data_IF_650335175393
#
_entry.id   IF_650335175393
#
_cell.length_a   1.000
_cell.length_b   1.000
_cell.length_c   1.000
_cell.angle_alpha   90.00
_cell.angle_beta   90.00
_cell.angle_gamma   90.00
#
_symmetry.space_group_name_H-M   'P 1'
#
loop_
_entity.id
_entity.type
_entity.pdbx_description
1 polymer ?
#
# COMPACT_ATOMS: atom_id res chain seq x y z
N UNK A 1 10.14 15.72 -17.21
CA UNK A 1 10.23 14.45 -15.60
C UNK A 1 11.48 14.00 -16.15
N UNK A 2 12.01 13.65 -15.13
CA UNK A 2 13.19 12.71 -15.41
C UNK A 2 13.35 11.40 -15.76
N UNK A 3 13.52 10.78 -16.96
CA UNK A 3 13.57 9.64 -17.74
C UNK A 3 14.20 8.16 -16.73
N UNK A 4 15.11 8.93 -15.04
CA UNK A 4 15.41 7.78 -15.01
C UNK A 4 14.54 7.13 -13.39
N UNK A 5 13.49 8.21 -13.21
CA UNK A 5 12.09 7.58 -12.20
C UNK A 5 11.64 6.88 -12.82
N UNK A 6 11.63 5.77 -12.57
CA UNK A 6 10.38 4.95 -12.46
C UNK A 6 9.69 4.71 -11.21
N UNK A 7 8.41 4.24 -11.16
CA UNK A 7 7.69 3.40 -10.28
C UNK A 7 7.18 2.48 -10.38
N UNK A 8 6.89 1.48 -8.94
CA UNK A 8 5.77 -0.03 -9.01
C UNK A 8 5.04 0.50 -8.29
N UNK A 9 4.26 0.01 -8.07
CA UNK A 9 2.67 0.44 -8.13
C UNK A 9 2.17 -1.20 -7.13
N UNK A 10 2.29 -1.12 -6.02
CA UNK A 10 2.16 -3.11 -5.81
C UNK A 10 0.43 -3.09 -5.27
N UNK A 11 0.02 -3.43 -6.21
CA UNK A 11 -1.57 -3.36 -6.12
C UNK A 11 -2.10 -5.31 -6.12
N UNK A 12 -1.30 -6.29 -5.17
CA UNK A 12 -1.62 -7.75 -4.97
C UNK A 12 -2.62 -7.61 -3.21
N UNK A 13 -2.69 -6.75 -2.55
CA UNK A 13 -3.56 -6.65 -1.23
C UNK A 13 -4.96 -6.74 -1.90
N UNK A 14 -5.69 -7.44 -1.11
CA UNK A 14 -7.15 -8.45 -1.24
C UNK A 14 -7.70 -7.37 -0.33
N UNK A 15 -7.11 -6.68 0.82
CA UNK A 15 -7.69 -5.80 1.85
C UNK A 15 -9.15 -6.14 2.43
N UNK A 16 -9.27 -7.42 3.23
CA UNK A 16 -10.02 -8.56 3.77
C UNK A 16 -11.16 -7.89 4.64
N UNK A 17 -10.53 -6.90 5.69
CA UNK A 17 -11.34 -6.02 6.38
C UNK A 17 -12.23 -4.84 6.30
N UNK A 18 -12.61 -4.78 4.56
CA UNK A 18 -13.35 -3.82 4.24
C UNK A 18 -14.55 -5.22 3.37
N UNK A 19 -14.40 -6.47 3.87
CA UNK A 19 -15.80 -6.92 3.84
C UNK A 19 -17.20 -6.55 4.18
N UNK A 20 -17.61 -6.06 3.39
CA UNK A 20 -18.48 -7.06 2.25
C UNK A 20 -18.12 -6.14 0.67
N UNK A 21 -17.41 -5.31 0.81
CA UNK A 21 -16.67 -4.48 -0.17
C UNK A 21 -15.93 -5.06 -0.94
N UNK A 22 -15.01 -5.53 -0.12
CA UNK A 22 -13.85 -5.63 -1.16
C UNK A 22 -13.66 -7.15 -1.09
N UNK A 23 -13.40 -8.25 -1.94
CA UNK A 23 -13.41 -9.40 -2.00
C UNK A 23 -12.31 -9.93 -3.21
N UNK A 24 -12.05 -11.04 -2.85
CA UNK A 24 -10.80 -11.94 -3.80
C UNK A 24 -10.83 -11.28 -5.30
N UNK A 25 -12.08 -11.43 -5.93
CA UNK A 25 -12.30 -10.63 -7.72
C UNK A 25 -12.17 -9.23 -7.37
N UNK A 26 -12.61 -8.64 -6.28
CA UNK A 26 -12.40 -6.87 -6.66
C UNK A 26 -12.12 -6.28 -5.50
N UNK A 27 -10.62 -6.60 -5.34
CA UNK A 27 -9.72 -5.90 -3.88
C UNK A 27 -10.07 -4.38 -3.95
N UNK A 28 -9.65 -3.87 -2.72
CA UNK A 28 -9.66 -2.56 -1.73
C UNK A 28 -9.41 -1.43 -3.19
N UNK A 29 -8.26 -1.62 -3.90
CA UNK A 29 -7.35 -0.62 -4.34
C UNK A 29 -8.46 -0.30 -5.61
N UNK A 30 -9.34 -1.44 -6.29
CA UNK A 30 -9.70 -0.92 -7.08
C UNK A 30 -11.51 -0.15 -6.85
N UNK A 31 -11.74 0.21 -5.36
CA UNK A 31 -12.71 0.68 -5.23
C UNK A 31 -12.56 2.08 -4.56
N UNK A 32 -13.19 3.16 -4.96
CA UNK A 32 -13.82 4.71 -4.02
C UNK A 32 -14.64 4.16 -3.22
N UNK A 33 -13.15 4.19 -2.34
CA UNK A 33 -13.68 4.28 -0.53
C UNK A 33 -14.50 5.35 0.22
N UNK A 34 -13.95 7.12 -1.02
CA UNK A 34 -14.67 7.81 -0.46
C UNK A 34 -15.59 8.37 -0.94
N UNK A 35 -15.91 8.03 -2.31
CA UNK A 35 -17.10 8.41 -2.89
C UNK A 35 -16.64 9.91 -3.82
N UNK A 36 -15.16 9.67 -3.79
CA UNK A 36 -14.56 11.03 -4.75
C UNK A 36 -14.57 10.64 -6.41
N UNK A 37 -14.92 9.26 -6.56
CA UNK A 37 -15.28 9.43 -7.94
C UNK A 37 -13.99 8.65 -8.85
N UNK A 38 -13.03 8.33 -8.16
CA UNK A 38 -12.04 7.69 -8.31
C UNK A 38 -11.17 6.58 -7.18
N UNK A 39 -11.01 5.51 -7.50
CA UNK A 39 -10.72 4.04 -7.06
C UNK A 39 -9.24 4.51 -6.74
N UNK A 40 -8.48 3.91 -5.25
CA UNK A 40 -7.29 4.58 -4.83
C UNK A 40 -6.18 3.81 -5.67
N UNK A 41 -6.15 2.97 -6.49
CA UNK A 41 -5.31 2.59 -7.54
C UNK A 41 -5.28 3.74 -8.52
N UNK A 42 -6.06 4.51 -9.06
CA UNK A 42 -6.66 5.28 -9.49
C UNK A 42 -5.62 6.55 -9.37
N UNK A 43 -6.23 7.24 -8.65
CA UNK A 43 -5.48 8.19 -7.43
C UNK A 43 -4.26 8.16 -7.12
N UNK A 44 -3.89 7.02 -6.97
CA UNK A 44 -2.20 6.68 -6.93
C UNK A 44 -1.25 6.56 -8.13
N UNK A 45 -1.66 5.99 -8.87
CA UNK A 45 -1.31 6.40 -10.65
C UNK A 45 -1.24 8.03 -10.76
N UNK A 46 -2.67 9.15 -10.58
CA UNK A 46 -2.51 9.86 -11.43
C UNK A 46 -1.31 10.99 -10.24
N UNK A 47 -1.92 10.71 -9.14
CA UNK A 47 -1.11 11.24 -8.26
C UNK A 47 1.21 11.13 -8.82
N UNK A 48 1.26 9.58 -8.82
CA UNK A 48 2.72 9.89 -9.46
C UNK A 48 3.09 10.01 -10.67
N UNK A 49 2.07 9.81 -11.85
CA UNK A 49 2.13 10.30 -13.08
C UNK A 49 2.15 11.94 -12.86
N UNK A 50 2.24 12.85 -11.90
CA UNK A 50 2.73 14.30 -11.65
C UNK A 50 3.76 14.14 -12.00
N UNK A 51 4.93 13.52 -11.48
CA UNK A 51 5.87 13.22 -11.52
C UNK A 51 7.01 12.51 -12.39
N UNK A 52 6.61 11.64 -12.82
CA UNK A 52 6.81 10.28 -13.10
C UNK A 52 6.07 9.80 -14.47
N UNK A 53 6.63 9.53 -15.80
CA UNK A 53 6.31 9.54 -17.10
C UNK A 53 5.84 8.20 -16.69
N UNK A 54 3.97 8.40 -17.15
CA UNK A 54 3.02 7.32 -17.59
C UNK A 54 4.00 5.99 -17.69
N UNK A 55 4.31 5.74 -18.78
CA UNK A 55 5.09 4.38 -19.31
C UNK A 55 6.93 3.68 -18.48
N UNK A 56 6.67 4.86 -17.15
CA UNK A 56 7.62 4.38 -16.39
C UNK A 56 6.71 3.85 -15.03
N UNK A 57 5.64 4.36 -15.08
CA UNK A 57 5.13 3.22 -13.93
C UNK A 57 4.47 1.83 -13.78
N UNK A 58 5.48 1.05 -13.45
CA UNK A 58 4.77 0.00 -13.33
C UNK A 58 3.93 -0.70 -12.97
N UNK A 59 2.95 -1.83 -12.79
CA UNK A 59 1.66 -2.06 -11.58
C UNK A 59 2.48 -3.60 -11.55
N UNK A 60 2.51 -3.96 -10.16
CA UNK A 60 2.56 -5.23 -9.68
C UNK A 60 1.26 -5.68 -8.95
N UNK A 61 1.03 -7.16 -9.62
CA UNK A 61 -0.40 -7.42 -8.92
C UNK A 61 -0.08 -8.95 -9.68
N UNK A 62 -1.74 -9.55 -8.98
CA UNK A 62 -1.42 -10.72 -9.75
C UNK A 62 -2.28 -11.06 -10.75
N UNK A 63 -1.74 -12.12 -11.62
CA UNK A 63 -2.14 -12.25 -12.96
C UNK A 63 -3.95 -12.57 -13.16
N UNK A 64 -4.53 -12.72 -12.12
CA UNK A 64 -5.97 -12.75 -12.52
C UNK A 64 -6.44 -11.44 -12.19
N UNK A 65 -5.69 -10.25 -11.67
CA UNK A 65 -6.04 -8.86 -11.73
C UNK A 65 -5.72 -7.73 -13.26
N UNK A 66 -4.93 -8.57 -13.94
CA UNK A 66 -4.84 -8.03 -15.53
C UNK A 66 -5.75 -6.72 -15.90
N UNK A 67 -7.10 -7.73 -16.19
CA UNK A 67 -8.09 -7.10 -16.56
C UNK A 67 -8.84 -5.83 -16.22
N UNK A 68 -8.45 -6.18 -14.61
CA UNK A 68 -9.21 -4.82 -13.88
C UNK A 68 -7.86 -3.63 -13.71
N UNK A 69 -6.92 -4.27 -13.87
CA UNK A 69 -5.74 -2.72 -13.73
C UNK A 69 -5.98 -2.25 -15.07
N UNK A 70 -5.99 -2.83 -16.22
CA UNK A 70 -5.81 -2.19 -17.55
C UNK A 70 -7.29 -1.60 -17.74
N UNK A 71 -8.31 -1.94 -17.07
CA UNK A 71 -9.85 -1.32 -17.56
C UNK A 71 -9.54 0.08 -16.57
N UNK A 72 -9.14 0.06 -15.24
CA UNK A 72 -8.95 1.35 -14.61
C UNK A 72 -7.99 1.73 -14.33
N UNK A 73 -6.87 1.97 -15.20
CA UNK A 73 -5.48 2.80 -15.47
C UNK A 73 -5.17 2.85 -17.11
N UNK A 74 -6.66 3.54 -17.80
CA UNK A 74 -5.86 4.01 -19.42
C UNK A 74 -4.52 4.48 -19.92
N UNK A 75 -3.88 4.62 -19.31
CA UNK A 75 -2.33 4.97 -19.39
C UNK A 75 -1.71 3.82 -19.50
N UNK A 76 -2.10 2.86 -18.93
CA UNK A 76 -0.92 1.41 -18.73
C UNK A 76 -1.31 0.82 -19.64
N UNK A 77 -0.38 -0.11 -20.58
CA UNK A 77 0.12 -0.56 -20.84
C UNK A 77 0.24 -2.55 -20.36
N UNK A 78 0.02 -3.47 -21.15
CA UNK A 78 0.31 -4.94 -20.76
C UNK A 78 1.76 -4.63 -20.68
N UNK A 79 2.49 -4.15 -21.16
CA UNK A 79 4.41 -4.20 -20.89
C UNK A 79 4.57 -3.56 -19.44
N UNK A 80 3.93 -2.49 -18.86
CA UNK A 80 4.12 -2.53 -17.57
C UNK A 80 3.64 -3.43 -16.26
N UNK A 81 2.92 -4.09 -16.98
CA UNK A 81 1.94 -5.29 -15.68
C UNK A 81 3.21 -6.28 -15.70
N UNK A 82 3.55 -6.23 -14.18
CA UNK A 82 4.39 -7.47 -13.21
C UNK A 82 3.26 -8.24 -12.99
N UNK A 83 3.09 -9.45 -13.76
CA UNK A 83 1.97 -10.28 -13.23
C UNK A 83 2.55 -11.48 -12.45
N UNK A 84 1.94 -11.33 -11.08
CA UNK A 84 2.51 -12.43 -10.48
C UNK A 84 1.65 -13.89 -10.40
N UNK A 85 2.16 -14.81 -10.29
CA UNK A 85 1.49 -16.07 -11.03
C UNK A 85 0.89 -16.57 -9.25
N UNK A 86 1.53 -16.26 -8.38
CA UNK A 86 1.14 -16.40 -6.84
C UNK A 86 1.20 -15.27 -6.10
N UNK A 87 0.84 -15.58 -5.15
CA UNK A 87 0.69 -14.30 -3.49
C UNK A 87 2.35 -14.24 -2.62
N UNK A 88 3.56 -13.67 -2.95
CA UNK A 88 4.93 -13.92 -2.14
C UNK A 88 5.24 -12.96 -1.42
N UNK A 89 4.16 -11.72 -0.85
CA UNK A 89 4.37 -10.78 -0.28
C UNK A 89 5.50 -9.76 -1.43
N UNK A 90 5.86 -8.74 -0.13
CA UNK A 90 6.44 -7.52 -1.24
C UNK A 90 7.78 -7.82 -1.64
N UNK A 91 8.65 -8.57 -1.12
CA UNK A 91 10.12 -8.73 -1.56
C UNK A 91 10.37 -9.31 -3.01
N UNK A 92 9.72 -10.38 -3.12
CA UNK A 92 9.70 -11.03 -4.94
C UNK A 92 8.82 -10.05 -5.98
N UNK A 93 7.89 -9.40 -5.26
CA UNK A 93 7.69 -8.12 -6.51
C UNK A 93 8.26 -7.33 -6.61
N UNK A 94 9.05 -6.48 -5.96
CA UNK A 94 10.04 -5.57 -5.47
C UNK A 94 11.33 -6.24 -6.64
N UNK A 95 12.09 -7.71 -6.18
CA UNK A 95 13.24 -7.94 -6.85
C UNK A 95 12.12 -7.91 -8.76
N UNK A 96 11.31 -8.37 -8.92
CA UNK A 96 11.21 -8.82 -10.06
C UNK A 96 10.99 -7.23 -10.87
N UNK A 97 10.01 -6.25 -10.36
CA UNK A 97 10.39 -4.64 -11.08
C UNK A 97 11.74 -4.18 -10.94
N UNK A 98 12.69 -4.49 -10.12
CA UNK A 98 13.90 -3.61 -10.57
C UNK A 98 14.48 -4.59 -11.26
N UNK A 99 14.70 -5.62 -11.05
CA UNK A 99 15.36 -6.53 -12.00
C UNK A 99 14.85 -6.13 -13.56
N UNK A 100 13.68 -5.72 -13.77
CA UNK A 100 13.07 -6.01 -15.21
C UNK A 100 13.58 -4.41 -15.90
N UNK A 101 13.02 -3.57 -14.54
CA UNK A 101 13.83 -1.88 -14.85
C UNK A 101 15.31 -2.22 -15.08
N UNK A 102 15.76 -2.31 -14.09
CA UNK A 102 17.53 -2.60 -14.17
C UNK A 102 17.80 -3.05 -15.52
N UNK A 103 17.20 -3.74 -16.07
CA UNK A 103 17.53 -4.69 -17.34
C UNK A 103 17.27 -3.91 -18.59
N UNK A 104 16.34 -2.36 -18.66
CA UNK A 104 16.21 -1.05 -19.52
C UNK A 104 17.28 -0.12 -18.82
N UNK A 105 17.29 0.50 -17.45
CA UNK A 105 17.77 1.65 -17.39
C UNK A 105 18.59 1.06 -16.14
N UNK A 106 20.25 1.22 -15.61
CA UNK A 106 20.69 0.49 -14.81
C UNK A 106 20.99 1.56 -14.19
N UNK A 107 20.66 3.22 -14.74
CA UNK A 107 20.69 4.50 -13.66
C UNK A 107 19.35 4.71 -13.02
N UNK A 108 18.50 3.85 -13.11
CA UNK A 108 16.91 4.24 -12.90
C UNK A 108 16.91 4.03 -11.10
N UNK A 109 16.40 4.94 -10.78
CA UNK A 109 15.91 5.34 -9.09
C UNK A 109 14.21 4.65 -8.91
N UNK A 110 14.22 4.08 -8.22
CA UNK A 110 12.67 3.39 -8.06
C UNK A 110 11.49 4.02 -7.30
N UNK A 111 10.36 4.51 -7.53
CA UNK A 111 9.56 4.75 -6.36
C UNK A 111 8.86 3.20 -5.90
N UNK A 112 8.63 2.64 -4.95
CA UNK A 112 7.82 1.31 -4.46
C UNK A 112 6.40 2.30 -4.17
N UNK A 113 5.37 1.99 -4.30
CA UNK A 113 4.39 2.63 -3.27
C UNK A 113 3.12 1.57 -3.34
N UNK A 114 2.24 1.13 -2.51
CA UNK A 114 1.10 0.89 -2.31
C UNK A 114 0.06 1.65 -2.87
N UNK A 115 -0.62 1.07 -3.77
CA UNK A 115 -1.56 1.36 -4.80
C UNK A 115 -2.78 1.53 -3.38
N UNK A 116 -3.44 1.22 -1.84
CA UNK A 116 -4.63 1.53 -1.48
C UNK A 116 -4.28 2.54 -0.42
N UNK A 117 -3.23 3.27 -0.20
CA UNK A 117 -2.81 4.52 0.84
C UNK A 117 -3.24 5.59 0.55
N UNK A 118 -4.19 5.85 1.01
CA UNK A 118 -4.73 7.67 1.40
C UNK A 118 -3.38 8.54 1.53
N UNK A 119 -3.29 9.75 1.00
CA UNK A 119 -2.96 10.82 1.04
C UNK A 119 -3.45 12.12 0.84
N UNK A 120 -3.13 12.88 1.85
CA UNK A 120 -4.19 14.12 1.88
C UNK A 120 -3.28 15.52 0.76
N UNK A 121 -2.49 15.70 1.21
CA UNK A 121 -1.19 16.73 0.19
C UNK A 121 -0.52 16.32 -0.27
N UNK A 122 -1.12 15.81 -1.37
CA UNK A 122 -0.58 15.29 -2.97
C UNK A 122 0.84 16.00 -3.38
N UNK A 123 0.87 17.51 -3.03
CA UNK A 123 1.94 18.35 -3.59
C UNK A 123 3.09 18.25 -2.45
N UNK A 124 2.68 18.25 -1.28
CA UNK A 124 3.99 17.89 -0.17
C UNK A 124 4.43 16.54 -0.26
N UNK A 125 3.34 15.88 -0.82
CA UNK A 125 3.76 13.71 -0.92
C UNK A 125 4.24 14.28 -2.02
N UNK A 126 4.41 14.58 -3.53
CA UNK A 126 5.37 14.57 -4.41
C UNK A 126 6.58 15.57 -4.15
N UNK A 127 6.71 16.65 -3.65
CA UNK A 127 7.98 17.16 -3.17
C UNK A 127 8.83 16.70 -2.21
N UNK A 128 8.51 15.42 -1.21
CA UNK A 128 8.76 14.85 -0.47
C UNK A 128 9.67 13.38 -1.32
N UNK A 129 8.45 13.27 -2.40
CA UNK A 129 9.58 11.96 -3.50
C UNK A 129 10.74 12.23 -3.98
N UNK A 130 10.46 13.83 -4.46
CA UNK A 130 11.46 14.47 -5.00
C UNK A 130 12.70 14.37 -4.78
N UNK A 131 13.04 15.29 -3.34
CA UNK A 131 13.85 14.84 -2.16
C UNK A 131 14.32 13.82 -2.60
N UNK A 132 13.54 12.60 -1.87
CA UNK A 132 13.90 11.45 -1.54
C UNK A 132 14.72 10.74 -2.63
N UNK A 133 14.25 10.84 -4.41
CA UNK A 133 15.06 10.57 -5.63
C UNK A 133 16.44 11.40 -5.49
N UNK A 134 16.51 12.61 -5.19
CA UNK A 134 17.87 12.89 -5.12
C UNK A 134 18.77 12.78 -4.53
N UNK A 135 18.68 12.26 -3.27
CA UNK A 135 18.97 11.91 -2.16
C UNK A 135 19.58 10.36 -2.39
N UNK A 136 19.14 9.10 -3.16
CA UNK A 136 19.11 8.23 -3.43
C UNK A 136 19.65 8.12 -4.85
N UNK A 137 20.22 8.81 -5.66
CA UNK A 137 20.74 9.19 -6.79
C UNK A 137 21.89 9.09 -6.46
N UNK A 138 22.37 10.11 -5.44
CA UNK A 138 23.65 10.35 -4.97
C UNK A 138 24.56 9.83 -4.05
N UNK A 139 23.73 8.78 -3.23
CA UNK A 139 24.32 7.52 -2.28
C UNK A 139 23.79 6.41 -2.37
N UNK A 140 23.97 5.17 -2.00
CA UNK A 140 24.12 4.09 -1.55
C UNK A 140 23.07 3.79 -0.75
N UNK A 141 21.84 4.40 -0.56
CA UNK A 141 20.88 3.78 0.49
C UNK A 141 19.84 3.32 0.18
N UNK A 142 19.13 2.65 1.21
CA UNK A 142 17.82 2.06 1.08
C UNK A 142 16.64 3.52 1.90
N UNK A 143 16.05 3.93 0.84
CA UNK A 143 15.19 5.53 1.58
C UNK A 143 13.88 5.08 1.88
N UNK A 144 13.13 4.88 3.23
CA UNK A 144 11.66 5.29 3.45
C UNK A 144 11.33 6.40 3.75
N UNK A 145 10.24 6.53 3.78
CA UNK A 145 9.32 7.93 4.24
C UNK A 145 8.93 7.32 5.73
N UNK A 146 8.93 8.53 7.03
CA UNK A 146 8.94 7.91 7.72
C UNK A 146 7.59 9.39 8.68
N UNK A 147 5.92 8.49 9.13
CA UNK A 147 5.45 9.55 9.45
C UNK A 147 5.52 9.48 10.94
N UNK A 148 5.04 10.58 11.06
CA UNK A 148 5.15 11.24 12.78
C UNK A 148 3.98 10.19 13.38
N UNK A 149 4.14 9.20 14.09
CA UNK A 149 3.61 8.52 15.09
C UNK A 149 2.10 9.42 16.14
N UNK A 150 0.85 9.42 15.83
CA UNK A 150 0.08 10.12 16.38
C UNK A 150 -0.26 8.34 17.66
N UNK A 151 -0.13 7.72 17.43
CA UNK A 151 -0.98 6.68 18.71
C UNK A 151 0.09 5.46 18.12
N UNK A 152 -0.42 4.31 19.28
CA UNK A 152 0.33 3.08 19.47
C UNK A 152 -0.31 2.15 18.66
N UNK A 153 0.26 2.37 17.44
CA UNK A 153 -0.26 1.21 16.23
C UNK A 153 0.44 0.06 16.20
N UNK A 154 0.03 -1.16 16.84
CA UNK A 154 0.37 -2.52 16.32
C UNK A 154 0.30 -3.42 15.04
N UNK A 155 -0.12 -2.32 14.06
CA UNK A 155 -0.50 -2.77 12.72
C UNK A 155 1.28 -2.21 11.72
N UNK A 156 0.89 -1.04 12.41
CA UNK A 156 2.61 -0.47 11.35
C UNK A 156 3.80 -0.59 11.84
N UNK A 157 4.60 -0.77 11.21
CA UNK A 157 6.32 -0.41 11.27
C UNK A 157 7.05 0.12 12.12
N UNK A 158 8.13 0.00 12.83
CA UNK A 158 8.48 1.68 13.54
C UNK A 158 10.01 1.80 12.87
N UNK A 159 10.36 3.24 12.88
CA UNK A 159 11.46 3.40 11.95
C UNK A 159 12.06 4.32 13.24
N UNK A 160 13.55 3.77 14.08
CA UNK A 160 14.24 4.57 15.26
C UNK A 160 14.71 5.20 14.32
N UNK A 161 15.31 6.67 14.60
CA UNK A 161 16.43 7.59 13.79
C UNK A 161 17.08 8.17 14.38
N UNK A 162 18.41 8.70 13.52
CA UNK A 162 19.02 9.45 14.24
C UNK A 162 18.88 10.81 13.96
N UNK A 163 18.94 11.80 14.76
CA UNK A 163 18.71 13.29 15.26
C UNK A 163 19.77 13.77 13.51
N UNK A 164 20.83 13.22 13.45
CA UNK A 164 21.47 14.11 12.65
C UNK A 164 21.15 13.47 11.28
N UNK A 165 20.62 14.30 10.37
CA UNK A 165 20.79 14.47 8.64
C UNK A 165 21.95 14.07 7.74
N UNK A 166 21.27 13.66 7.14
CA UNK A 166 22.33 13.46 6.20
C UNK A 166 22.46 14.80 5.42
N UNK A 167 23.59 15.43 5.19
CA UNK A 167 24.09 17.07 5.27
C UNK A 167 22.03 17.78 5.57
N UNK A 168 21.97 18.93 4.33
CA UNK A 168 20.97 19.82 5.00
C UNK A 168 19.69 19.48 4.91
N UNK A 169 19.41 17.96 3.76
CA UNK A 169 18.42 17.59 3.48
C UNK A 169 17.21 17.21 4.02
N UNK A 170 17.44 16.94 5.03
CA UNK A 170 16.29 16.25 6.04
C UNK A 170 16.09 14.61 6.31
N UNK A 171 16.81 14.25 5.28
CA UNK A 171 17.22 12.17 5.72
C UNK A 171 17.83 12.55 6.56
N UNK A 172 17.63 11.53 7.53
CA UNK A 172 18.15 10.68 8.65
C UNK A 172 18.14 9.30 8.30
N UNK A 173 19.47 8.93 8.81
CA UNK A 173 19.83 7.66 9.04
C UNK A 173 18.90 6.76 10.02
N UNK A 174 18.84 5.41 9.86
CA UNK A 174 17.67 4.45 10.80
C UNK A 174 18.69 4.04 11.20
N UNK A 175 18.49 3.67 13.10
CA UNK A 175 19.10 3.16 14.01
C UNK A 175 18.47 1.49 13.41
N UNK A 176 17.63 1.86 13.72
CA UNK A 176 16.57 0.40 13.91
C UNK A 176 15.29 0.44 13.43
N UNK A 177 15.04 -0.75 12.56
CA UNK A 177 13.78 -0.93 12.01
C UNK A 177 12.95 -1.70 12.72
N UNK A 178 11.51 -1.64 13.09
CA UNK A 178 10.79 -2.72 13.61
C UNK A 178 9.73 -2.94 13.23
N UNK A 179 9.42 -3.98 12.59
CA UNK A 179 7.92 -4.50 11.90
C UNK A 179 6.72 -5.12 12.85
N UNK A 180 5.86 -4.40 13.24
CA UNK A 180 4.48 -4.92 13.94
C UNK A 180 4.79 -4.97 15.35
N UNK A 181 5.16 -3.98 16.29
CA UNK A 181 5.35 -4.15 17.82
C UNK A 181 4.21 -4.66 18.47
N UNK A 182 4.09 -4.73 19.94
CA UNK A 182 3.59 -5.40 20.56
C UNK A 182 2.98 -4.12 21.42
N UNK A 183 1.68 -4.02 21.64
CA UNK A 183 0.95 -2.67 21.96
C UNK A 183 1.69 -1.64 22.96
N UNK A 184 2.76 -2.53 23.87
CA UNK A 184 3.66 -2.15 25.59
C UNK A 184 4.61 -1.70 24.67
N UNK A 185 5.03 -1.91 23.97
CA UNK A 185 6.67 -1.43 22.89
C UNK A 185 6.02 -0.35 21.73
N UNK A 186 4.89 -0.59 21.36
CA UNK A 186 4.43 1.03 20.75
C UNK A 186 4.25 2.25 21.42
N UNK A 187 3.94 1.61 22.50
CA UNK A 187 3.66 3.25 23.64
C UNK A 187 5.07 3.66 24.08
N UNK A 188 6.20 2.55 24.24
CA UNK A 188 7.07 3.04 24.50
C UNK A 188 8.06 3.67 23.43
N UNK A 189 7.67 3.27 21.82
CA UNK A 189 8.08 4.32 20.63
C UNK A 189 7.27 5.66 20.85
N UNK A 190 6.30 5.57 21.37
CA UNK A 190 5.22 6.88 20.79
C UNK A 190 5.92 7.85 21.99
N UNK A 191 6.50 7.61 23.42
CA UNK A 191 6.88 8.25 24.37
C UNK A 191 8.31 8.42 24.00
N UNK A 192 9.63 8.00 23.49
CA UNK A 192 10.43 8.38 23.02
C UNK A 192 10.71 9.50 22.31
N UNK A 193 9.33 9.89 20.95
CA UNK A 193 9.61 11.02 20.37
C UNK A 193 10.52 10.89 19.05
N UNK A 194 11.62 9.77 18.94
CA UNK A 194 12.82 9.05 18.12
C UNK A 194 12.18 8.17 17.14
N UNK A 195 10.51 7.45 16.67
CA UNK A 195 10.51 6.89 16.19
C UNK A 195 9.20 7.61 15.48
N UNK A 196 9.41 6.76 13.80
CA UNK A 196 7.92 7.12 12.65
C UNK A 196 7.79 5.84 12.51
N UNK A 197 6.50 6.00 11.62
CA UNK A 197 5.56 5.07 11.41
C UNK A 197 6.32 4.78 9.77
N UNK A 198 6.76 3.20 9.41
CA UNK A 198 6.80 3.22 8.07
C UNK A 198 5.86 2.92 7.06
N UNK A 199 5.63 3.99 6.31
CA UNK A 199 4.75 4.40 5.59
C UNK A 199 4.79 3.38 4.29
N UNK A 200 5.20 2.25 4.15
CA UNK A 200 6.02 1.14 2.88
C UNK A 200 5.90 1.37 1.77
N UNK A 201 6.70 2.86 1.75
CA UNK A 201 6.85 3.65 0.58
C UNK A 201 8.33 3.45 0.63
N UNK A 202 9.22 3.24 -0.27
CA UNK A 202 10.35 3.62 -0.95
C UNK A 202 10.72 3.83 -1.84
N UNK A 203 12.06 4.41 -1.43
CA UNK A 203 13.01 5.17 -2.84
C UNK A 203 14.32 4.27 -3.21
N UNK A 204 14.64 3.83 -4.16
CA UNK A 204 16.08 3.27 -4.08
C UNK A 204 16.58 3.72 -5.23
N UNK A 205 17.84 3.67 -5.60
CA UNK A 205 18.85 3.42 -6.99
C UNK A 205 18.07 1.78 -7.19
N UNK A 206 18.46 1.39 -8.33
CA UNK A 206 18.00 0.09 -8.98
C UNK A 206 19.53 -0.85 -8.51
N UNK A 207 20.32 -0.52 -8.39
CA UNK A 207 21.92 -0.90 -7.92
C UNK A 207 22.10 -0.90 -7.01
N UNK A 208 21.27 -0.35 -5.93
CA UNK A 208 20.89 -0.23 -4.29
C UNK A 208 20.53 -1.58 -3.95
N UNK A 209 19.06 -1.71 -3.90
CA UNK A 209 18.29 -2.35 -3.88
C UNK A 209 18.28 -4.06 -4.59
N UNK A 210 18.97 -4.02 -5.25
CA UNK A 210 19.53 -5.22 -6.11
C UNK A 210 20.64 -5.75 -5.13
N UNK A 211 21.79 -5.04 -4.95
CA UNK A 211 22.79 -5.06 -4.14
C UNK A 211 22.57 -5.63 -2.86
N UNK A 212 21.52 -5.10 -2.35
CA UNK A 212 20.79 -5.29 -0.60
C UNK A 212 20.00 -6.82 -1.09
N UNK A 213 18.99 -7.36 -1.99
CA UNK A 213 18.44 -8.21 -2.35
C UNK A 213 20.14 -9.51 -2.51
N UNK A 214 21.11 -9.70 -3.25
CA UNK A 214 22.32 -10.03 -3.43
C UNK A 214 22.70 -10.49 -1.99
N UNK A 215 22.91 -9.58 -1.35
CA UNK A 215 23.26 -9.89 0.33
C UNK A 215 22.58 -10.32 1.17
N UNK A 216 21.53 -10.07 1.57
CA UNK A 216 20.24 -10.30 2.52
C UNK A 216 19.35 -11.33 2.14
N UNK A 217 19.07 -11.60 0.71
CA UNK A 217 18.08 -12.58 0.26
C UNK A 217 18.76 -13.77 -0.93
N UNK A 218 19.74 -13.64 -1.35
CA UNK A 218 20.88 -14.07 -2.32
C UNK A 218 19.94 -15.26 -2.99
N UNK A 219 19.24 -16.50 -2.44
CA UNK A 219 19.10 -17.15 -2.75
C UNK A 219 17.53 -17.21 -3.78
N UNK A 220 16.68 -16.08 -3.25
CA UNK A 220 15.27 -15.17 -4.09
C UNK A 220 16.51 -14.48 -5.66
N UNK A 221 17.44 -13.73 -5.08
CA UNK A 221 17.85 -13.00 -6.19
C UNK A 221 18.51 -13.90 -7.37
N UNK A 222 19.13 -15.18 -6.68
CA UNK A 222 19.44 -16.14 -7.82
C UNK A 222 18.36 -16.59 -8.44
N UNK A 223 17.17 -16.86 -8.14
CA UNK A 223 15.88 -17.69 -8.50
C UNK A 223 15.54 -17.04 -9.89
N UNK A 224 15.49 -15.40 -9.62
CA UNK A 224 14.91 -14.77 -10.41
C UNK A 224 16.02 -14.28 -11.35
N UNK A 225 17.25 -14.05 -11.05
CA UNK A 225 18.03 -13.63 -11.64
C UNK A 225 19.08 -14.54 -12.59
N UNK A 226 18.43 -15.75 -12.78
CA UNK A 226 19.34 -16.38 -13.59
C UNK A 226 19.42 -16.75 -14.99
N UNK A 227 18.83 -15.98 -15.76
CA UNK A 227 18.87 -15.14 -17.00
C UNK A 227 18.66 -13.93 -17.08
N UNK A 228 19.39 -13.15 -17.23
CA UNK A 228 18.91 -11.73 -17.31
C UNK A 228 18.67 -11.07 -18.37
N UNK A 229 18.68 -11.99 -19.35
CA UNK A 229 18.34 -11.58 -21.07
C UNK A 229 16.75 -11.58 -21.27
N UNK A 230 15.99 -12.38 -19.99
CA UNK A 230 14.75 -13.16 -20.33
C UNK A 230 13.43 -11.38 -20.11
N UNK A 231 14.31 -10.28 -19.41
CA UNK A 231 13.54 -9.12 -18.72
C UNK A 231 13.17 -8.18 -20.66
N UNK A 232 11.98 -7.98 -20.26
CA UNK A 232 11.64 -6.58 -21.55
C UNK A 232 11.70 -7.46 -23.06
N UNK A 233 11.42 -9.05 -23.04
CA UNK A 233 10.85 -9.75 -24.03
C UNK A 233 9.81 -11.08 -24.01
N UNK A 234 9.64 -12.26 -25.05
CA UNK A 234 8.74 -12.65 -25.03
C UNK A 234 8.65 -13.80 -24.02
N UNK A 235 9.88 -13.94 -23.68
CA UNK A 235 10.24 -15.01 -22.65
C UNK A 235 10.36 -14.76 -21.12
N UNK A 236 9.83 -13.44 -21.12
CA UNK A 236 9.66 -12.93 -19.63
C UNK A 236 8.35 -13.57 -18.45
N UNK A 237 7.23 -13.85 -19.16
CA UNK A 237 6.15 -14.15 -19.01
C UNK A 237 6.38 -15.69 -18.31
N UNK A 238 6.75 -16.92 -19.12
CA UNK A 238 6.93 -18.52 -18.94
C UNK A 238 8.39 -18.27 -17.79
N UNK A 239 9.42 -17.49 -17.68
CA UNK A 239 10.16 -17.44 -16.97
C UNK A 239 9.92 -16.97 -15.16
N UNK A 240 8.61 -16.10 -15.39
CA UNK A 240 8.34 -15.61 -14.17
C UNK A 240 7.60 -16.64 -13.32
N UNK A 241 6.92 -17.57 -14.32
CA UNK A 241 5.45 -18.41 -13.63
C UNK A 241 6.57 -19.75 -13.88
N UNK A 242 7.44 -19.53 -14.24
CA UNK A 242 8.13 -21.09 -13.66
C UNK A 242 9.28 -20.81 -12.34
N UNK A 243 9.55 -19.20 -12.02
CA UNK A 243 10.61 -19.54 -11.44
C UNK A 243 9.79 -18.82 -9.97
N UNK A 244 9.28 -17.86 -9.70
CA UNK A 244 8.26 -16.99 -8.60
C UNK A 244 7.52 -17.88 -7.57
N UNK A 245 7.20 -18.95 -8.05
CA UNK A 245 6.77 -19.77 -7.06
C UNK A 245 7.73 -20.22 -6.24
N UNK A 246 9.19 -20.20 -6.49
CA UNK A 246 10.29 -20.77 -5.74
C UNK A 246 10.83 -19.45 -4.50
N UNK A 247 9.98 -18.20 -4.85
CA UNK A 247 10.70 -17.07 -4.25
C UNK A 247 10.22 -17.49 -2.81
N UNK A 248 10.62 -17.20 -1.58
CA UNK A 248 10.23 -17.10 -0.41
C UNK A 248 9.10 -16.10 -0.14
N UNK A 249 7.82 -16.15 1.18
CA UNK A 249 7.00 -15.50 0.81
C UNK A 249 7.48 -14.54 2.28
N UNK A 250 8.07 -13.41 1.51
CA UNK A 250 8.73 -12.46 2.89
C UNK A 250 8.24 -10.97 2.21
N UNK A 251 8.08 -10.35 3.39
CA UNK A 251 8.03 -8.79 3.32
C UNK A 251 9.46 -8.35 2.60
N UNK A 252 9.54 -7.14 1.80
CA UNK A 252 10.48 -6.34 1.68
C UNK A 252 10.99 -5.65 3.20
N UNK A 253 10.49 -5.07 3.72
CA UNK A 253 10.48 -5.42 5.59
C UNK A 253 11.16 -5.96 6.55
N UNK A 254 10.53 -7.08 6.34
CA UNK A 254 11.69 -8.44 7.02
C UNK A 254 13.26 -8.72 6.06
N UNK A 255 12.45 -8.83 5.34
CA UNK A 255 13.40 -9.29 4.19
C UNK A 255 15.06 -8.52 4.01
N UNK A 256 14.62 -7.40 3.72
CA UNK A 256 15.64 -6.42 2.98
C UNK A 256 15.64 -5.11 4.20
N UNK A 257 14.96 -4.34 4.99
CA UNK A 257 14.56 -2.93 5.75
C UNK A 257 15.04 -3.62 6.74
N UNK A 258 14.96 -4.01 7.38
CA UNK A 258 15.44 -4.92 9.11
C UNK A 258 17.09 -5.13 8.86
N UNK A 259 17.51 -5.80 8.29
CA UNK A 259 18.94 -6.15 8.17
C UNK A 259 19.67 -5.26 7.26
N UNK A 260 19.35 -3.96 6.84
CA UNK A 260 19.74 -3.39 6.20
C UNK A 260 20.48 -2.12 7.14
N UNK A 261 21.93 -2.09 6.57
CA UNK A 261 22.80 -1.02 7.65
C UNK A 261 22.91 0.32 7.48
N UNK A 262 22.04 0.00 5.97
CA UNK A 262 22.25 2.04 4.50
C UNK A 262 21.29 2.02 4.96
N UNK A 263 19.77 1.82 5.34
CA UNK A 263 18.78 2.67 5.66
C UNK A 263 18.79 4.00 6.36
N UNK A 264 17.65 4.52 5.12
CA UNK A 264 17.57 5.99 5.43
C UNK A 264 16.03 6.61 5.52
N UNK A 265 15.63 7.74 5.79
CA UNK A 265 14.41 7.65 6.22
C UNK A 265 13.85 9.36 6.20
N UNK A 266 12.97 9.99 5.26
CA UNK A 266 13.02 11.51 5.51
C UNK A 266 11.24 11.45 6.39
N UNK A 267 11.68 12.36 7.32
CA UNK A 267 10.15 12.72 8.25
C UNK A 267 9.82 13.27 7.40
N UNK A 268 7.73 12.50 7.04
CA UNK A 268 7.19 13.42 6.36
C UNK A 268 5.79 13.92 7.27
N UNK A 269 5.00 14.71 6.70
CA UNK A 269 3.50 15.06 6.94
C UNK A 269 3.26 15.56 5.63
N UNK A 270 2.42 14.45 4.80
CA UNK A 270 1.79 14.86 4.11
C UNK A 270 -0.42 13.99 4.33
N UNK A 271 -0.46 13.97 5.29
CA UNK A 271 -1.83 13.57 5.89
C UNK A 271 -1.97 12.09 5.49
N UNK A 272 -0.72 10.85 5.37
CA UNK A 272 -1.16 9.77 5.23
C UNK A 272 -1.75 8.63 5.74
N UNK A 273 -2.15 7.81 5.18
CA UNK A 273 -3.31 6.83 6.04
C UNK A 273 -3.40 5.65 5.01
N UNK A 274 -2.88 4.24 5.79
CA UNK A 274 -2.93 3.12 5.00
C UNK A 274 -4.52 2.76 4.65
N UNK A 275 -5.25 3.52 5.44
CA UNK A 275 -7.22 3.23 5.11
C UNK A 275 -7.26 1.25 5.37
N UNK A 276 -6.72 0.70 6.74
CA UNK A 276 -6.53 -0.53 6.83
C UNK A 276 -8.00 -1.12 7.43
N UNK A 277 -8.63 -0.19 7.46
CA UNK A 277 -10.35 -0.72 7.99
C UNK A 277 -11.60 0.20 8.30
N UNK A 278 -12.66 0.02 8.53
CA UNK A 278 -13.32 0.76 8.45
C UNK A 278 -13.60 2.45 8.92
N UNK A 279 -12.83 1.78 10.37
CA UNK A 279 -12.30 2.94 11.29
C UNK A 279 -11.51 4.18 11.10
N UNK A 280 -10.51 3.30 10.27
CA UNK A 280 -9.35 4.22 9.73
C UNK A 280 -10.07 4.95 8.28
N UNK A 281 -10.80 4.35 7.59
CA UNK A 281 -11.85 5.26 6.60
C UNK A 281 -13.11 6.61 7.17
N UNK A 282 -13.65 5.92 8.13
CA UNK A 282 -14.49 6.75 9.11
C UNK A 282 -13.88 8.14 9.66
N UNK A 283 -12.36 7.51 10.09
CA UNK A 283 -11.83 9.33 10.41
C UNK A 283 -11.64 10.21 9.20
N UNK A 284 -11.11 9.57 7.88
CA UNK A 284 -10.83 10.58 7.11
C UNK A 284 -12.53 11.20 6.43
N UNK A 285 -13.56 10.49 7.05
CA UNK A 285 -15.21 10.79 6.11
C UNK A 285 -15.26 12.06 6.88
N UNK A 286 -16.37 12.87 5.93
CA UNK A 286 -16.60 14.02 6.33
C UNK A 286 -17.32 13.87 7.39
N UNK A 287 -17.75 14.40 8.16
CA UNK A 287 -19.06 13.73 9.39
C UNK A 287 -19.67 15.14 9.53
N UNK A 288 -20.98 14.65 9.74
CA UNK A 288 -22.69 15.65 10.05
C UNK A 288 -22.24 15.71 11.52
N UNK A 289 -23.30 16.85 12.01
CA UNK A 289 -23.04 17.60 13.62
C UNK A 289 -23.04 16.13 14.80
N UNK A 290 -23.73 15.29 14.34
CA UNK A 290 -23.73 14.00 14.82
C UNK A 290 -22.42 12.80 14.98
N UNK A 291 -21.95 13.37 14.47
CA UNK A 291 -20.50 12.18 14.07
C UNK A 291 -20.69 11.05 12.94
N UNK A 292 -21.94 11.28 11.91
CA UNK A 292 -21.98 10.16 10.99
C UNK A 292 -21.73 10.29 9.52
N UNK A 293 -20.51 9.39 9.16
CA UNK A 293 -20.21 9.63 7.94
C UNK A 293 -20.81 8.96 6.53
N UNK A 294 -21.29 9.32 6.03
CA UNK A 294 -21.77 8.59 4.61
C UNK A 294 -21.25 8.82 3.89
N UNK A 295 -21.10 7.30 2.72
CA UNK A 295 -20.65 6.93 1.38
C UNK A 295 -21.48 6.94 0.65
N UNK A 296 -22.16 7.58 -0.54
CA UNK A 296 -22.53 6.56 -1.18
C UNK A 296 -24.05 6.65 -1.20
N UNK A 297 -24.64 7.23 -0.18
CA UNK A 297 -26.14 6.99 0.55
C UNK A 297 -26.60 8.28 0.57
N UNK A 298 -28.19 8.28 0.59
CA UNK A 298 -28.52 9.17 1.19
C UNK A 298 -29.41 8.71 2.57
N UNK A 299 -28.98 8.98 3.69
CA UNK A 299 -29.48 8.59 4.68
C UNK A 299 -30.04 9.73 5.81
N UNK A 300 -31.46 9.28 6.62
CA UNK A 300 -31.84 10.05 8.07
C UNK A 300 -31.85 8.96 8.99
N UNK A 301 -31.54 10.24 9.97
CA UNK A 301 -30.72 9.82 11.06
C UNK A 301 -31.85 10.42 12.26
N UNK A 302 -32.31 9.81 12.89
CA UNK A 302 -32.99 9.89 14.39
C UNK A 302 -32.40 9.65 15.41
N UNK A 303 -32.14 10.17 16.31
CA UNK A 303 -31.71 9.65 17.73
C UNK A 303 -30.25 8.75 17.52
N UNK A 304 -29.16 9.28 16.39
CA UNK A 304 -28.14 8.23 15.80
C UNK A 304 -27.22 8.93 15.45
N UNK A 305 -25.76 9.02 16.18
CA UNK A 305 -24.31 9.32 15.88
C UNK A 305 -23.39 8.22 15.61
N UNK A 306 -22.34 8.72 15.21
CA UNK A 306 -20.88 8.24 15.10
C UNK A 306 -21.02 6.81 14.47
N UNK A 307 -22.22 7.05 13.22
CA UNK A 307 -21.91 5.78 12.50
C UNK A 307 -21.58 5.52 11.31
N UNK A 308 -21.13 4.99 10.41
CA UNK A 308 -20.01 4.70 8.99
C UNK A 308 -21.18 3.96 8.39
N UNK A 309 -21.98 4.42 7.36
CA UNK A 309 -22.70 4.18 6.38
C UNK A 309 -21.92 3.89 4.85
N UNK A 310 -22.17 2.92 4.09
CA UNK A 310 -21.54 2.61 2.68
C UNK A 310 -22.76 1.89 1.48
N UNK A 311 -23.21 2.72 0.78
CA UNK A 311 -23.85 1.87 -0.57
C UNK A 311 -23.20 2.11 -1.53
N UNK A 312 -23.32 1.05 -2.12
CA UNK A 312 -22.92 1.28 -3.45
C UNK A 312 -23.92 1.36 -3.99
N UNK A 313 -25.18 1.34 -4.25
CA UNK A 313 -26.34 1.35 -5.01
C UNK A 313 -27.20 2.70 -4.83
N UNK A 314 -26.96 3.55 -3.74
CA UNK A 314 -27.19 4.95 -3.99
C UNK A 314 -28.36 4.69 -2.70
N UNK A 315 -28.30 3.80 -1.80
CA UNK A 315 -30.35 3.62 -1.14
C UNK A 315 -30.61 4.64 -0.24
N UNK A 316 -31.53 4.42 0.10
CA UNK A 316 -32.04 5.75 1.14
C UNK A 316 -32.21 4.99 2.38
N UNK A 317 -31.29 5.22 3.49
CA UNK A 317 -31.02 4.73 4.71
C UNK A 317 -31.52 5.23 5.98
N UNK A 318 -32.47 4.75 6.66
CA UNK A 318 -33.32 5.52 7.89
C UNK A 318 -32.44 4.87 9.18
N UNK A 319 -31.85 5.50 9.95
CA UNK A 319 -31.53 4.92 10.97
C UNK A 319 -32.01 5.79 12.35
N UNK A 320 -32.26 5.09 12.98
CA UNK A 320 -33.24 5.12 14.58
C UNK A 320 -32.60 4.54 15.74
N UNK A 321 -31.85 5.37 16.97
CA UNK A 321 -31.40 4.88 18.24
C UNK A 321 -30.05 4.00 18.17
N UNK A 322 -29.22 4.20 16.94
CA UNK A 322 -28.09 3.37 16.54
C UNK A 322 -27.09 4.18 16.70
N UNK A 323 -26.46 3.68 17.62
CA UNK A 323 -24.77 5.00 17.52
C UNK A 323 -23.52 3.84 17.76
N UNK A 324 -22.47 4.41 17.06
CA UNK A 324 -21.42 4.03 16.45
C UNK A 324 -21.21 2.23 16.13
N UNK A 325 -21.85 2.29 14.75
CA UNK A 325 -22.12 0.82 13.86
C UNK A 325 -21.48 1.46 12.44
N UNK A 326 -20.99 0.00 12.17
CA UNK A 326 -21.15 -0.09 10.93
C UNK A 326 -21.54 -0.35 9.76
N UNK A 327 -22.69 0.43 9.00
CA UNK A 327 -23.15 0.13 8.10
C UNK A 327 -22.60 0.07 6.55
N UNK A 328 -22.75 -1.43 5.96
CA UNK A 328 -22.17 -1.29 4.97
C UNK A 328 -23.40 -2.42 3.58
N UNK A 329 -23.65 -1.81 3.00
CA UNK A 329 -24.24 -2.43 1.65
C UNK A 329 -23.48 -2.83 0.25
N UNK A 330 -23.35 -3.98 0.13
CA UNK A 330 -22.76 -4.28 -1.63
C UNK A 330 -23.54 -5.55 -1.64
N UNK A 331 -23.98 -4.83 -3.21
CA UNK A 331 -24.53 -5.92 -3.92
C UNK A 331 -25.89 -6.10 -3.18
N UNK A 332 -26.36 -7.90 -2.51
CA UNK A 332 -27.44 -8.19 -1.88
C UNK A 332 -27.25 -8.34 -0.07
N UNK A 333 -26.48 -7.91 0.31
CA UNK A 333 -25.49 -8.12 1.32
C UNK A 333 -25.13 -6.71 2.19
N UNK A 334 -25.86 -6.64 3.57
CA UNK A 334 -26.05 -5.44 4.31
C UNK A 334 -25.15 -6.16 5.53
N UNK A 335 -23.96 -5.67 5.78
CA UNK A 335 -23.15 -5.78 7.25
C UNK A 335 -23.54 -4.77 7.93
N UNK A 336 -23.75 -5.25 8.93
CA UNK A 336 -24.08 -4.14 10.59
C UNK A 336 -23.76 -4.50 11.33
N UNK A 337 -22.13 -4.13 11.97
CA UNK A 337 -21.59 -4.42 13.05
C UNK A 337 -20.91 -3.23 14.41
N UNK A 338 -21.34 -3.81 15.18
CA UNK A 338 -20.19 -2.20 16.48
C UNK A 338 -19.09 -2.05 15.75
N UNK A 339 -18.63 -0.64 15.66
CA UNK A 339 -17.33 -0.23 15.42
C UNK A 339 -16.61 -0.64 15.86
N UNK A 340 -16.54 -0.81 17.20
CA UNK A 340 -15.42 -1.18 18.34
C UNK A 340 -15.01 -2.65 18.11
N UNK A 341 -15.91 -3.56 17.27
CA UNK A 341 -15.72 -5.26 16.85
C UNK A 341 -15.32 -5.24 15.51
N UNK A 342 -14.82 -4.12 14.39
CA UNK A 342 -14.65 -4.18 13.22
C UNK A 342 -13.15 -5.14 12.78
N UNK A 343 -12.57 -5.64 13.97
CA UNK A 343 -11.05 -6.70 13.58
C UNK A 343 -12.15 -7.97 13.82
N UNK A 344 -13.29 -7.86 13.89
CA UNK A 344 -13.77 -9.67 14.22
C UNK A 344 -14.81 -9.65 12.16
N UNK A 345 -14.46 -8.56 11.40
CA UNK A 345 -15.24 -8.97 10.59
C UNK A 345 -14.47 -10.08 9.51
N UNK A 346 -13.45 -10.28 9.63
CA UNK A 346 -12.85 -10.89 8.39
C UNK A 346 -13.49 -12.32 9.61
N UNK A 347 -13.49 -13.10 10.48
CA UNK A 347 -14.09 -13.94 10.92
C UNK A 347 -15.82 -13.94 10.56
N UNK A 348 -16.59 -12.99 10.63
CA UNK A 348 -17.98 -12.53 10.08
C UNK A 348 -18.21 -13.09 8.86
N UNK A 349 -17.07 -12.51 7.63
CA UNK A 349 -17.55 -12.75 6.48
C UNK A 349 -17.07 -14.61 6.09
N UNK A 350 -16.21 -15.05 7.19
CA UNK A 350 -16.24 -16.39 6.80
C UNK A 350 -17.05 -17.44 7.21
N UNK A 351 -18.07 -16.74 8.43
CA UNK A 351 -19.29 -17.52 9.23
C UNK A 351 -20.35 -17.00 8.05
N UNK A 352 -20.79 -16.07 7.53
CA UNK A 352 -21.63 -15.50 6.47
C UNK A 352 -21.63 -16.54 5.08
N UNK A 353 -20.19 -16.70 4.06
CA UNK A 353 -19.93 -17.23 3.45
C UNK A 353 -20.37 -18.57 3.45
N UNK A 354 -20.07 -19.10 4.88
CA UNK A 354 -20.51 -20.56 5.00
C UNK A 354 -22.38 -20.88 4.99
N UNK A 355 -22.64 -20.07 5.70
CA UNK A 355 -24.10 -19.95 5.94
C UNK A 355 -24.74 -19.73 4.71
N UNK A 356 -24.11 -18.70 3.99
CA UNK A 356 -25.37 -18.52 2.57
C UNK A 356 -24.89 -19.19 1.17
N UNK A 357 -23.68 -19.69 1.16
CA UNK A 357 -23.57 -20.69 0.45
C UNK A 357 -24.29 -22.06 0.68
N UNK A 358 -24.83 -21.94 1.68
CA UNK A 358 -26.07 -23.54 2.15
C UNK A 358 -27.61 -23.55 1.16
N UNK A 359 -27.75 -21.58 1.24
CA UNK A 359 -28.94 -21.06 0.58
C UNK A 359 -29.19 -20.97 -0.73
N UNK A 360 -28.05 -21.23 -1.71
CA UNK A 360 -27.38 -21.42 -3.07
C UNK A 360 -27.53 -22.58 -3.45
#
# INVERSE_FOLDING_TARGET
MNNNYYAVIMAGGVGSRFWPVSTQEYPKQFHDMLGTGESLIQRTFNRINQLIPAQNILISTNECYQELVLKQLSKTSKQQLLLEPTMRNTAPCILYAALKIYAQNPDAVLLIAPSDHWIEDEIEFLKNIKTSFEASEKNDILMTLGIEPDAPNTGYGYIKFEENSLEDSGVKKVKNFTEKPNLETAKEFLKSGDYLWNAGIFIWSAKSILKAFKEHLPEMFAVLNTDKKVYNTDLEADFIKKNYEKCENISIDYGIMEPSNNVHTLPVNFGWNDLGTWGSLYNKLAKDSQQNAVVGANALFKDASGNMIRTQSGKKIVIQGLSDFIIVEKDDLILICPKKDEQDIKQISALATAEFSKLN
#
